data_IF_481375428544
#
_entry.id   IF_481375428544
#
_cell.length_a   1.000
_cell.length_b   1.000
_cell.length_c   1.000
_cell.angle_alpha   90.00
_cell.angle_beta   90.00
_cell.angle_gamma   90.00
#
_symmetry.space_group_name_H-M   'P 1'
#
loop_
_entity.id
_entity.type
_entity.pdbx_description
1 polymer ?
#
# COMPACT_ATOMS: atom_id res chain seq x y z
N UNK A 1 -1.99 12.01 -3.22
CA UNK A 1 -2.56 12.22 -1.89
C UNK A 1 -3.87 12.01 -2.21
N UNK A 2 -4.86 12.49 -2.91
CA UNK A 2 -6.51 12.11 -3.05
C UNK A 2 -6.52 10.28 -3.38
N UNK A 3 -6.11 10.15 -4.31
CA UNK A 3 -5.65 8.45 -4.30
C UNK A 3 -5.77 7.72 -2.75
N UNK A 4 -4.96 7.81 -2.46
CA UNK A 4 -4.54 7.36 -0.82
C UNK A 4 -5.15 7.58 -0.20
N UNK A 5 -5.92 8.91 -0.39
CA UNK A 5 -7.46 8.96 0.96
C UNK A 5 -8.28 8.36 0.56
N UNK A 6 -8.94 8.42 -0.67
CA UNK A 6 -9.87 7.14 -1.60
C UNK A 6 -9.94 5.95 -0.48
N UNK A 7 -8.75 5.17 -1.39
CA UNK A 7 -8.66 3.74 -0.39
C UNK A 7 -8.44 3.57 0.49
N UNK A 8 -8.04 4.94 1.44
CA UNK A 8 -8.34 4.89 3.33
C UNK A 8 -9.57 4.62 3.47
N UNK A 9 -10.32 5.23 3.28
CA UNK A 9 -11.87 5.37 3.19
C UNK A 9 -12.30 4.11 2.97
N UNK A 10 -12.32 3.38 1.85
CA UNK A 10 -12.73 2.05 1.10
C UNK A 10 -12.22 0.78 2.19
N UNK A 11 -11.11 1.13 3.01
CA UNK A 11 -10.26 0.51 4.11
C UNK A 11 -9.67 -0.68 3.66
N UNK A 12 -9.29 -0.74 2.03
CA UNK A 12 -8.42 -0.89 0.91
C UNK A 12 -6.80 -0.94 1.17
N UNK A 13 -6.90 0.65 1.64
CA UNK A 13 -5.17 1.57 2.39
C UNK A 13 -5.14 0.91 3.97
N UNK A 14 -4.43 0.32 4.65
CA UNK A 14 -4.67 0.55 5.83
C UNK A 14 -3.98 1.49 6.43
N UNK A 15 -2.41 1.93 5.76
CA UNK A 15 -1.65 2.75 6.38
C UNK A 15 -0.66 3.20 4.67
N UNK A 16 -0.76 4.58 5.01
CA UNK A 16 0.80 5.23 4.21
C UNK A 16 1.54 6.37 4.65
N UNK A 17 2.49 6.52 4.32
CA UNK A 17 3.91 7.39 4.79
C UNK A 17 4.67 7.14 3.52
N UNK A 18 5.60 8.50 4.03
CA UNK A 18 6.84 8.38 3.67
C UNK A 18 8.05 7.84 4.57
N UNK A 19 9.23 7.05 4.21
CA UNK A 19 10.15 7.20 5.33
C UNK A 19 10.75 7.75 6.00
N UNK A 20 10.91 7.70 7.17
CA UNK A 20 11.70 9.04 7.50
C UNK A 20 12.96 9.48 6.88
N UNK A 21 13.70 8.31 6.76
CA UNK A 21 15.18 8.79 5.87
C UNK A 21 14.70 9.21 4.24
N UNK A 22 13.31 9.49 3.82
CA UNK A 22 13.12 9.63 2.90
C UNK A 22 13.22 9.33 1.19
N UNK A 23 13.67 7.39 1.84
CA UNK A 23 14.35 7.00 0.91
C UNK A 23 12.72 6.48 -0.36
N UNK A 24 11.91 6.68 0.50
CA UNK A 24 10.61 6.16 -0.16
C UNK A 24 9.28 6.62 0.55
N UNK A 25 8.19 5.48 0.07
CA UNK A 25 7.42 5.59 1.14
C UNK A 25 7.12 3.82 1.46
N UNK A 26 6.36 3.95 2.61
CA UNK A 26 5.71 2.36 2.91
C UNK A 26 4.21 2.80 2.94
N UNK A 27 3.60 1.85 2.09
CA UNK A 27 2.32 1.26 2.27
C UNK A 27 1.81 0.00 2.83
N UNK A 28 0.89 -0.05 3.23
CA UNK A 28 0.15 -1.39 3.61
C UNK A 28 -1.17 -1.45 3.33
N UNK A 29 -1.73 -2.36 2.21
CA UNK A 29 -3.14 -2.37 2.06
C UNK A 29 -3.16 -4.26 2.40
N UNK A 30 -4.52 -3.82 2.16
CA UNK A 30 -5.55 -5.38 2.12
C UNK A 30 -6.10 -5.70 0.43
N UNK A 31 -5.44 -6.62 0.50
CA UNK A 31 -5.67 -7.41 -0.53
C UNK A 31 -5.57 -9.10 -0.89
N UNK A 32 -6.47 -9.87 -1.26
CA UNK A 32 -5.93 -11.06 -1.41
C UNK A 32 -5.10 -12.04 -1.77
N UNK A 33 -4.48 -11.23 -2.66
CA UNK A 33 -3.26 -11.71 -3.25
C UNK A 33 -2.43 -11.01 -3.66
N UNK A 34 -1.29 -10.83 -3.94
CA UNK A 34 -0.13 -9.96 -4.75
C UNK A 34 -0.83 -9.46 -6.03
N UNK A 35 -1.36 -10.29 -7.22
CA UNK A 35 -2.17 -10.04 -8.48
C UNK A 35 -3.31 -8.50 -8.10
N UNK A 36 -4.08 -9.02 -7.44
CA UNK A 36 -4.73 -8.10 -6.46
C UNK A 36 -4.38 -6.67 -6.17
N UNK A 37 -3.16 -6.93 -5.47
CA UNK A 37 -2.65 -5.74 -4.95
C UNK A 37 -1.98 -5.01 -6.39
N UNK A 38 -1.63 -5.82 -7.48
CA UNK A 38 -0.91 -4.84 -8.45
C UNK A 38 -2.10 -4.27 -9.28
N UNK A 39 -3.31 -4.66 -9.36
CA UNK A 39 -4.15 -3.84 -10.36
C UNK A 39 -4.32 -2.89 -9.70
N UNK A 40 -4.61 -2.83 -8.08
CA UNK A 40 -4.75 -1.81 -7.41
C UNK A 40 -3.48 -0.52 -7.30
N UNK A 41 -2.21 -0.92 -7.43
CA UNK A 41 -1.34 -0.38 -7.40
C UNK A 41 -1.19 0.07 -9.16
N UNK A 42 -1.49 -0.59 -9.98
CA UNK A 42 -2.11 0.52 -11.26
C UNK A 42 -2.40 1.49 -11.60
N UNK A 43 -3.48 1.88 -10.89
CA UNK A 43 -4.14 3.40 -10.68
C UNK A 43 -3.46 3.97 -10.00
N UNK A 44 -2.38 3.81 -8.77
CA UNK A 44 -1.51 4.74 -8.51
C UNK A 44 -0.85 6.05 -9.52
N UNK A 45 -1.37 7.62 -9.05
CA UNK A 45 -0.78 8.77 -10.25
C UNK A 45 1.16 8.65 -10.36
N UNK A 46 1.73 8.15 -9.15
CA UNK A 46 2.87 7.97 -9.32
C UNK A 46 3.48 7.12 -10.07
N UNK A 47 2.42 5.99 -10.23
CA UNK A 47 2.88 5.13 -10.95
C UNK A 47 3.06 5.24 -12.37
N UNK A 48 0.97 5.73 -12.83
CA UNK A 48 1.19 6.37 -14.15
C UNK A 48 2.19 7.50 -14.85
N UNK A 49 3.21 8.27 -13.30
CA UNK A 49 3.48 9.25 -13.53
C UNK A 49 4.79 9.11 -14.16
N UNK A 50 5.51 7.88 -13.74
CA UNK A 50 6.85 6.93 -14.13
C UNK A 50 8.35 7.45 -12.97
N UNK A 51 7.35 8.11 -12.30
CA UNK A 51 8.59 8.74 -10.84
C UNK A 51 8.68 7.76 -9.99
N UNK A 52 8.21 5.84 -9.97
CA UNK A 52 8.68 5.36 -9.00
C UNK A 52 9.96 4.89 -9.41
N UNK A 53 11.69 4.77 -8.63
CA UNK A 53 12.34 3.81 -9.83
C UNK A 53 12.38 2.72 -9.13
N UNK A 54 11.38 1.45 -8.54
CA UNK A 54 11.50 0.55 -8.13
C UNK A 54 9.86 0.33 -7.18
N UNK A 55 9.15 -0.84 -7.17
CA UNK A 55 8.55 -1.71 -6.12
C UNK A 55 8.87 -2.85 -5.61
N UNK A 56 8.66 -3.09 -4.27
CA UNK A 56 9.12 -3.87 -3.36
C UNK A 56 7.67 -4.14 -3.58
N UNK A 57 6.88 -5.61 -2.90
CA UNK A 57 6.09 -5.60 -3.06
C UNK A 57 6.54 -6.62 -1.54
N UNK A 58 5.86 -7.19 -0.76
CA UNK A 58 6.42 -8.56 0.30
C UNK A 58 4.42 -8.91 0.97
N UNK A 59 4.00 -9.87 0.71
CA UNK A 59 3.15 -10.50 1.68
C UNK A 59 3.48 -10.33 3.48
N UNK A 60 2.58 -9.61 4.50
CA UNK A 60 2.94 -9.57 5.33
C UNK A 60 1.57 -10.19 6.24
N UNK A 61 2.20 -10.84 7.33
CA UNK A 61 1.01 -11.33 8.40
C UNK A 61 1.38 -10.85 9.94
N UNK A 62 0.37 -9.70 10.35
CA UNK A 62 0.70 -9.01 11.78
C UNK A 62 0.03 -10.23 12.37
N UNK A 63 1.06 -10.56 13.46
CA UNK A 63 0.48 -11.28 14.86
C UNK A 63 0.24 -10.27 15.56
N UNK A 64 0.42 -9.25 15.96
CA UNK A 64 -0.19 -8.25 16.99
C UNK A 64 -0.25 -7.39 16.61
N UNK A 65 -1.14 -6.21 17.74
CA UNK A 65 -1.05 -4.59 17.05
C UNK A 65 -2.82 -4.42 16.34
N UNK A 66 -2.62 -2.96 15.82
CA UNK A 66 -4.03 -3.17 15.33
C UNK A 66 -4.26 -4.02 14.08
N UNK A 67 -3.23 -3.73 13.52
CA UNK A 67 -3.08 -4.15 11.99
C UNK A 67 -3.13 -6.31 11.76
N UNK A 68 -3.19 -6.54 12.95
CA UNK A 68 -3.51 -8.08 13.11
C UNK A 68 -5.04 -8.57 13.38
N UNK A 69 -6.01 -7.89 13.35
CA UNK A 69 -7.30 -8.03 12.63
C UNK A 69 -7.64 -7.99 11.34
N UNK A 70 -6.54 -7.58 10.37
CA UNK A 70 -6.23 -7.50 8.98
C UNK A 70 -5.60 -8.42 8.30
N UNK A 71 -4.88 -9.70 9.24
CA UNK A 71 -4.32 -10.77 8.73
C UNK A 71 -5.30 -11.92 8.29
N UNK A 72 -5.09 -12.06 6.89
CA UNK A 72 -6.29 -13.61 6.65
C UNK A 72 -6.37 -14.62 7.33
#
# INVERSE_FOLDING_TARGET
REWTAGRAQEGTLLASGPYGDGAGALLIFKAADEAALNEILKQDPFAAAGVISGIRTTEWAPLTGLLAGHAA
#
